data_IF_890025068227
#
_entry.id   IF_890025068227
#
_cell.length_a   1.000
_cell.length_b   1.000
_cell.length_c   1.000
_cell.angle_alpha   90.00
_cell.angle_beta   90.00
_cell.angle_gamma   90.00
#
_symmetry.space_group_name_H-M   'P 1'
#
loop_
_entity.id
_entity.type
_entity.pdbx_description
1 polymer ?
#
# COMPACT_ATOMS: atom_id res chain seq x y z
N UNK A 1 -13.76 12.00 0.50
CA UNK A 1 -12.96 10.96 1.41
C UNK A 1 -13.03 9.69 1.43
N UNK A 2 -11.97 8.97 1.40
CA UNK A 2 -11.75 7.36 1.08
C UNK A 2 -12.93 6.68 1.68
N UNK A 3 -13.81 7.17 3.47
CA UNK A 3 -14.22 6.07 4.20
C UNK A 3 -15.95 7.06 4.55
N UNK A 4 -16.11 8.12 3.44
CA UNK A 4 -17.84 8.63 3.50
C UNK A 4 -18.41 7.60 2.49
N UNK A 5 -19.80 7.04 3.01
CA UNK A 5 -20.43 6.67 1.57
C UNK A 5 -22.03 7.27 1.86
N UNK A 6 -22.69 7.83 0.50
CA UNK A 6 -23.67 8.85 0.08
C UNK A 6 -24.55 7.85 0.07
N UNK A 7 -25.39 7.82 0.79
CA UNK A 7 -27.08 6.88 0.76
C UNK A 7 -27.64 7.99 -0.15
N UNK A 8 -28.58 7.32 -0.78
CA UNK A 8 -29.90 7.95 -2.19
C UNK A 8 -30.52 7.31 -1.69
N UNK A 9 -31.97 7.60 -1.36
CA UNK A 9 -33.31 6.76 -1.74
C UNK A 9 -34.65 7.21 -2.28
N UNK A 10 -35.34 7.00 -2.94
CA UNK A 10 -36.61 7.22 -3.95
C UNK A 10 -37.38 8.30 -2.34
N UNK A 11 -38.25 9.44 -2.88
CA UNK A 11 -38.98 9.56 -1.44
C UNK A 11 -39.73 8.99 -1.37
N UNK A 12 -39.85 9.07 -0.01
CA UNK A 12 -41.58 8.23 0.46
C UNK A 12 -42.92 8.94 0.32
N UNK A 13 -43.94 8.52 0.36
CA UNK A 13 -45.22 8.67 -0.28
C UNK A 13 -46.25 8.76 1.15
N UNK A 14 -46.68 9.99 1.56
CA UNK A 14 -47.71 9.73 2.76
C UNK A 14 -48.67 10.37 2.23
N UNK A 15 -50.11 10.09 3.22
CA UNK A 15 -51.04 10.91 2.73
C UNK A 15 -51.63 11.86 3.32
N UNK A 16 -50.52 12.44 4.04
CA UNK A 16 -50.36 13.83 4.82
C UNK A 16 -48.81 14.56 4.10
N UNK A 17 -48.08 14.41 4.75
CA UNK A 17 -46.47 14.72 4.27
C UNK A 17 -45.40 13.58 5.19
N UNK A 18 -44.41 13.69 4.64
CA UNK A 18 -43.10 12.91 5.11
C UNK A 18 -42.13 14.43 5.24
N UNK A 19 -42.16 13.73 6.83
CA UNK A 19 -41.72 15.29 7.63
C UNK A 19 -40.18 14.81 7.59
N UNK A 20 -39.03 13.95 7.33
CA UNK A 20 -38.45 13.90 7.10
C UNK A 20 -37.60 11.97 7.24
N UNK A 21 -36.64 11.55 7.33
CA UNK A 21 -36.10 10.51 7.43
C UNK A 21 -34.75 10.07 8.32
N UNK A 22 -35.28 8.97 9.07
CA UNK A 22 -33.73 8.69 9.98
C UNK A 22 -32.87 7.76 9.37
N UNK A 23 -31.64 7.83 9.42
CA UNK A 23 -30.62 7.03 9.10
C UNK A 23 -30.19 6.41 9.99
N UNK A 24 -30.15 4.91 9.81
CA UNK A 24 -29.60 3.68 10.76
C UNK A 24 -28.26 2.98 10.22
N UNK A 25 -26.76 3.35 10.89
CA UNK A 25 -25.49 2.25 10.56
C UNK A 25 -25.60 0.81 11.57
N UNK A 26 -26.05 -0.08 11.11
CA UNK A 26 -25.91 -1.26 12.07
C UNK A 26 -26.98 -0.94 13.24
N UNK A 27 -27.86 -0.56 12.90
CA UNK A 27 -29.22 -0.69 13.53
C UNK A 27 -28.90 0.71 14.70
N UNK A 28 -28.02 1.21 14.54
CA UNK A 28 -27.93 2.61 15.38
C UNK A 28 -28.35 3.96 14.74
N UNK A 29 -28.97 4.64 15.27
CA UNK A 29 -29.37 5.71 14.62
C UNK A 29 -28.14 7.10 14.07
N UNK A 30 -27.88 7.59 13.38
CA UNK A 30 -27.00 8.16 12.98
C UNK A 30 -27.75 9.98 13.49
N UNK A 31 -26.50 10.10 14.25
CA UNK A 31 -26.82 11.72 14.82
C UNK A 31 -26.07 12.67 13.71
N UNK A 32 -27.00 13.83 13.44
CA UNK A 32 -26.10 14.74 12.39
C UNK A 32 -25.53 15.38 13.14
N UNK A 33 -24.19 16.13 12.88
CA UNK A 33 -23.32 16.99 13.50
C UNK A 33 -23.78 18.34 14.36
N UNK A 34 -23.75 18.74 14.70
CA UNK A 34 -23.58 19.73 15.78
C UNK A 34 -25.37 20.35 16.45
N UNK A 35 -25.80 18.56 15.93
CA UNK A 35 -27.79 18.77 16.43
C UNK A 35 -27.89 18.01 17.83
N UNK A 36 -28.60 18.69 18.81
CA UNK A 36 -29.50 17.93 19.69
C UNK A 36 -30.25 16.85 19.33
N UNK A 37 -29.91 15.82 18.85
CA UNK A 37 -30.68 14.57 18.25
C UNK A 37 -31.04 13.64 19.32
N UNK A 38 -32.66 13.56 19.49
CA UNK A 38 -33.23 11.98 20.15
C UNK A 38 -33.85 11.23 19.44
N UNK A 39 -33.71 10.23 18.80
CA UNK A 39 -34.52 9.70 18.28
C UNK A 39 -35.74 9.34 18.76
N UNK A 40 -35.98 9.32 20.15
CA UNK A 40 -37.14 9.18 20.71
C UNK A 40 -38.09 9.99 20.60
N UNK A 41 -37.67 11.39 20.50
CA UNK A 41 -38.85 12.65 20.43
C UNK A 41 -39.03 12.29 18.80
N UNK A 42 -38.50 11.95 18.21
CA UNK A 42 -39.52 11.60 16.66
C UNK A 42 -38.56 12.59 15.87
N UNK A 43 -37.10 12.95 16.98
CA UNK A 43 -36.45 13.55 15.50
C UNK A 43 -35.58 13.09 14.17
N UNK A 44 -35.75 13.32 13.18
CA UNK A 44 -34.74 13.24 11.60
C UNK A 44 -33.39 13.13 11.79
N UNK A 45 -33.30 12.36 10.91
CA UNK A 45 -31.43 12.61 10.19
C UNK A 45 -31.47 13.55 9.71
N UNK A 46 -32.33 13.70 8.48
CA UNK A 46 -31.87 14.54 7.30
C UNK A 46 -33.72 14.70 6.67
N UNK A 47 -33.78 16.03 5.71
CA UNK A 47 -35.52 16.28 5.23
C UNK A 47 -35.40 15.97 3.94
N UNK A 48 -33.85 15.75 3.51
CA UNK A 48 -33.25 15.13 2.23
C UNK A 48 -33.94 13.59 1.81
N UNK A 49 -34.11 13.14 0.72
CA UNK A 49 -33.25 12.11 -0.06
C UNK A 49 -31.71 11.50 0.02
N UNK A 50 -31.35 12.18 0.70
CA UNK A 50 -29.70 11.90 0.14
C UNK A 50 -28.95 11.89 1.13
N UNK A 51 -28.17 11.28 2.34
CA UNK A 51 -27.09 11.89 3.57
C UNK A 51 -25.80 11.01 3.33
N UNK A 52 -24.68 11.68 3.99
CA UNK A 52 -23.48 11.24 4.01
C UNK A 52 -23.27 10.70 5.38
N UNK A 53 -22.70 9.66 4.96
CA UNK A 53 -22.23 8.87 6.27
C UNK A 53 -20.76 8.62 6.41
N UNK A 54 -20.10 9.41 7.10
CA UNK A 54 -19.16 9.90 7.40
C UNK A 54 -17.80 8.84 8.50
N UNK A 55 -16.61 8.65 8.30
CA UNK A 55 -16.00 8.01 9.19
C UNK A 55 -16.48 6.20 9.58
N UNK A 56 -16.96 5.85 8.79
CA UNK A 56 -17.36 4.58 8.53
C UNK A 56 -16.02 3.42 8.63
N UNK A 57 -15.49 2.38 9.33
CA UNK A 57 -14.71 1.86 8.81
C UNK A 57 -15.41 0.78 7.73
N UNK A 58 -14.72 1.08 6.68
CA UNK A 58 -15.34 0.24 4.98
C UNK A 58 -14.32 -1.41 5.08
N UNK A 59 -13.64 -1.59 5.86
CA UNK A 59 -13.21 -3.21 6.20
C UNK A 59 -14.03 -3.71 7.13
N UNK A 60 -15.36 -3.37 7.16
CA UNK A 60 -16.49 -4.33 8.00
C UNK A 60 -17.48 -4.14 7.10
N UNK A 61 -18.62 -5.22 6.94
CA UNK A 61 -20.21 -5.07 6.38
C UNK A 61 -20.36 -4.09 7.29
N UNK A 62 -21.66 -2.94 6.48
CA UNK A 62 -22.42 -2.21 7.38
C UNK A 62 -23.64 -2.34 6.28
N UNK A 63 -24.69 -2.27 7.56
CA UNK A 63 -26.09 -2.15 7.39
C UNK A 63 -26.58 -0.64 7.27
N UNK A 64 -27.01 -0.43 6.47
CA UNK A 64 -27.89 1.40 6.60
C UNK A 64 -29.28 0.72 6.12
N UNK A 65 -30.23 1.68 7.41
CA UNK A 65 -31.61 1.27 7.23
C UNK A 65 -32.02 2.52 7.19
N UNK A 66 -33.27 3.15 5.85
CA UNK A 66 -33.91 4.45 6.21
C UNK A 66 -35.35 4.67 6.72
N UNK A 67 -35.81 5.20 7.62
CA UNK A 67 -37.15 5.23 8.30
C UNK A 67 -37.43 6.22 7.59
N UNK A 68 -38.75 6.39 6.84
CA UNK A 68 -39.23 7.96 6.71
C UNK A 68 -40.47 8.02 8.02
N UNK A 69 -41.07 9.58 8.28
CA UNK A 69 -41.65 9.75 9.27
C UNK A 69 -42.32 10.79 9.13
N UNK A 70 -43.54 10.65 9.50
CA UNK A 70 -44.65 12.05 8.76
C UNK A 70 -43.98 13.28 9.82
N UNK A 71 -45.30 14.17 9.70
CA UNK A 71 -44.96 15.68 9.99
C UNK A 71 -45.64 15.69 11.05
N UNK A 72 -46.83 14.82 11.43
CA UNK A 72 -47.43 15.11 12.20
C UNK A 72 -46.95 14.52 13.78
N UNK A 73 -46.20 13.82 13.50
CA UNK A 73 -45.18 13.38 14.97
C UNK A 73 -44.91 14.59 15.73
N UNK A 74 -44.36 14.79 14.70
CA UNK A 74 -43.34 16.18 15.36
C UNK A 74 -43.72 17.29 16.33
N UNK A 75 -45.89 17.26 15.65
CA UNK A 75 -46.66 18.42 15.65
C UNK A 75 -47.04 17.92 17.00
N UNK A 76 -47.58 16.24 17.07
CA UNK A 76 -48.07 15.45 18.21
C UNK A 76 -47.08 15.71 19.35
N UNK A 77 -45.93 15.75 19.62
CA UNK A 77 -44.82 15.93 20.57
C UNK A 77 -45.18 17.38 21.10
N UNK A 78 -45.23 18.31 20.07
CA UNK A 78 -45.25 20.06 20.53
C UNK A 78 -46.16 20.09 21.48
N UNK A 79 -47.40 19.73 20.76
CA UNK A 79 -48.32 19.70 21.41
C UNK A 79 -48.36 19.13 23.37
N UNK A 80 -47.66 17.63 23.17
CA UNK A 80 -47.77 17.42 24.55
C UNK A 80 -48.49 15.88 24.74
N UNK A 81 -49.76 15.73 23.51
CA UNK A 81 -50.63 14.90 23.50
C UNK A 81 -49.86 13.20 22.46
N UNK A 82 -48.90 13.15 21.87
CA UNK A 82 -48.39 11.54 22.03
C UNK A 82 -48.81 10.18 22.00
N UNK A 83 -48.80 10.40 23.81
CA UNK A 83 -49.14 9.72 24.72
C UNK A 83 -50.94 8.86 24.48
N UNK A 84 -51.24 9.51 23.45
CA UNK A 84 -52.97 9.27 23.49
C UNK A 84 -53.18 9.13 21.97
N UNK A 85 -52.34 9.08 21.15
CA UNK A 85 -52.28 8.64 19.40
C UNK A 85 -51.89 7.41 19.50
N UNK A 86 -52.61 6.39 19.58
CA UNK A 86 -52.06 4.96 19.42
C UNK A 86 -52.68 4.95 17.93
N UNK A 87 -51.89 4.31 17.29
CA UNK A 87 -51.54 4.65 15.51
C UNK A 87 -50.26 5.19 15.22
N UNK A 88 -49.54 5.97 15.73
CA UNK A 88 -48.26 6.67 15.31
C UNK A 88 -47.16 5.50 14.97
N UNK A 89 -46.98 4.48 14.16
CA UNK A 89 -45.79 3.97 13.71
C UNK A 89 -44.79 4.47 12.92
N UNK A 90 -44.14 4.78 13.11
CA UNK A 90 -42.48 4.91 11.92
C UNK A 90 -43.09 3.82 11.02
N UNK A 91 -42.59 3.83 9.84
CA UNK A 91 -43.04 2.80 9.01
C UNK A 91 -41.85 1.81 9.92
N UNK A 92 -42.38 0.92 9.95
CA UNK A 92 -42.02 -0.17 10.85
C UNK A 92 -41.05 -1.17 9.82
N UNK A 93 -40.88 -0.85 8.65
CA UNK A 93 -39.75 -1.08 7.68
C UNK A 93 -39.17 -0.80 6.90
N UNK A 94 -38.46 -0.28 7.35
CA UNK A 94 -37.41 0.92 6.81
C UNK A 94 -36.52 -0.44 5.72
N UNK A 95 -36.24 0.98 4.57
CA UNK A 95 -35.62 0.42 3.63
C UNK A 95 -34.25 -0.53 3.88
N UNK A 96 -33.82 -1.39 4.00
CA UNK A 96 -32.33 -1.51 4.15
C UNK A 96 -31.62 -2.14 2.62
N UNK A 97 -30.28 -1.53 3.02
CA UNK A 97 -28.81 -2.06 2.24
C UNK A 97 -28.19 -2.68 2.97
N UNK A 98 -27.17 -3.51 2.63
CA UNK A 98 -25.61 -4.12 2.79
C UNK A 98 -24.91 -3.46 1.79
N UNK A 99 -23.32 -2.95 2.92
CA UNK A 99 -22.71 -2.43 2.26
C UNK A 99 -21.36 -3.37 2.74
N UNK A 100 -21.18 -4.26 1.99
CA UNK A 100 -19.97 -5.64 2.21
C UNK A 100 -18.55 -4.92 2.43
N UNK A 101 -17.87 -5.52 3.14
CA UNK A 101 -16.52 -4.98 3.27
C UNK A 101 -15.44 -4.87 2.23
N UNK A 102 -14.75 -3.49 1.86
CA UNK A 102 -13.23 -3.70 0.96
C UNK A 102 -12.77 -4.56 1.96
N UNK A 103 -12.01 -5.38 0.97
CA UNK A 103 -10.74 -6.01 1.27
C UNK A 103 -9.45 -5.11 1.69
N UNK A 104 -8.84 -5.40 2.40
CA UNK A 104 -7.38 -4.41 3.11
C UNK A 104 -6.96 -5.44 3.41
N UNK A 105 -5.33 -5.52 3.11
CA UNK A 105 -4.45 -6.72 4.05
C UNK A 105 -2.71 -6.31 3.83
N UNK A 106 -1.91 -6.18 4.52
CA UNK A 106 -0.69 -5.75 4.21
C UNK A 106 0.23 -6.60 4.91
N UNK A 107 1.19 -7.24 4.53
CA UNK A 107 2.29 -8.08 5.04
C UNK A 107 3.36 -7.37 4.25
N UNK A 108 4.41 -7.49 5.32
CA UNK A 108 6.17 -7.40 5.40
C UNK A 108 7.03 -8.67 5.24
N UNK A 109 7.81 -8.38 4.34
CA UNK A 109 8.80 -9.97 4.01
C UNK A 109 10.40 -8.89 3.84
N UNK A 110 11.45 -9.85 4.13
CA UNK A 110 12.75 -9.25 4.10
C UNK A 110 13.20 -9.90 3.13
N UNK A 111 14.17 -9.45 1.78
CA UNK A 111 14.52 -10.08 0.43
C UNK A 111 15.90 -10.94 0.64
N UNK A 112 16.47 -11.36 -0.23
CA UNK A 112 17.47 -12.18 0.35
C UNK A 112 18.94 -10.84 -0.07
N UNK A 113 18.61 -9.86 0.03
CA UNK A 113 19.66 -8.83 0.06
C UNK A 113 19.01 -8.00 1.88
N UNK A 114 18.16 -8.53 1.98
CA UNK A 114 18.48 -8.02 3.46
C UNK A 114 17.47 -7.05 3.70
N UNK A 115 16.62 -6.72 2.32
CA UNK A 115 15.56 -4.81 2.65
C UNK A 115 14.37 -5.67 2.84
N UNK A 116 13.32 -4.61 3.77
CA UNK A 116 12.48 -5.12 4.52
C UNK A 116 11.47 -4.08 3.78
N UNK A 117 10.51 -4.99 2.99
CA UNK A 117 9.55 -4.74 2.06
C UNK A 117 8.11 -5.09 2.67
N UNK A 118 7.20 -3.77 1.95
CA UNK A 118 5.91 -3.74 2.71
C UNK A 118 4.87 -3.79 1.73
N UNK A 119 4.10 -4.79 1.37
CA UNK A 119 2.88 -5.20 0.56
C UNK A 119 1.47 -4.74 0.67
N UNK A 120 1.47 -3.80 0.63
CA UNK A 120 -0.66 -3.83 1.19
C UNK A 120 -1.07 -3.99 -0.03
N UNK A 121 -2.29 -4.33 -0.34
CA UNK A 121 -3.73 -5.05 -1.02
C UNK A 121 -4.75 -4.77 -0.34
N UNK A 122 -5.35 -3.68 -1.99
CA UNK A 122 -6.79 -3.38 -1.53
C UNK A 122 -7.59 -3.92 -2.69
N UNK A 123 -8.95 -4.07 -2.33
CA UNK A 123 -9.55 -4.50 -3.45
C UNK A 123 -11.33 -3.95 -3.16
N UNK A 124 -12.07 -3.49 -4.10
CA UNK A 124 -14.01 -3.44 -3.74
C UNK A 124 -14.24 -4.25 -2.85
N UNK A 125 -15.40 -4.63 -2.60
CA UNK A 125 -16.04 -5.05 -2.15
C UNK A 125 -16.53 -6.34 -3.03
N UNK A 126 -16.48 -7.71 -2.61
CA UNK A 126 -16.55 -8.74 -3.24
C UNK A 126 -15.65 -9.42 -4.28
N UNK A 127 -14.69 -8.71 -4.20
CA UNK A 127 -13.35 -8.82 -5.53
C UNK A 127 -12.91 -10.03 -4.77
N UNK A 128 -12.49 -9.61 -3.34
CA UNK A 128 -11.93 -10.95 -2.90
C UNK A 128 -12.74 -11.31 -1.88
N UNK A 129 -13.06 -12.60 -1.33
CA UNK A 129 -13.72 -13.68 -1.21
C UNK A 129 -13.40 -13.49 0.57
N UNK A 130 -14.53 -12.95 1.58
CA UNK A 130 -14.13 -12.96 3.08
C UNK A 130 -13.60 -13.60 3.52
N UNK A 131 -12.58 -13.23 4.97
CA UNK A 131 -11.58 -14.29 5.47
C UNK A 131 -10.18 -14.41 4.60
N UNK A 132 -10.57 -14.00 3.34
CA UNK A 132 -9.06 -14.25 2.46
C UNK A 132 -7.74 -13.72 3.41
N UNK A 133 -6.60 -14.38 2.80
CA UNK A 133 -5.45 -14.14 3.23
C UNK A 133 -4.42 -13.63 2.37
N UNK A 134 -3.52 -12.21 2.57
CA UNK A 134 -2.47 -12.36 1.93
C UNK A 134 -1.15 -12.99 2.31
N UNK A 135 -1.13 -13.70 1.58
CA UNK A 135 0.66 -14.31 1.77
C UNK A 135 1.88 -13.71 0.68
N UNK A 136 2.43 -13.38 1.41
CA UNK A 136 3.92 -12.39 0.34
C UNK A 136 4.86 -13.26 0.65
N UNK A 137 5.43 -13.97 -0.31
CA UNK A 137 7.51 -14.41 -0.16
C UNK A 137 7.91 -13.73 -0.99
N UNK A 138 9.35 -13.45 -0.17
CA UNK A 138 10.53 -12.98 -1.08
C UNK A 138 11.30 -14.24 -1.42
N UNK A 139 11.47 -14.24 -3.05
CA UNK A 139 11.71 -15.52 -3.52
C UNK A 139 13.55 -15.15 -3.78
N UNK A 140 14.65 -15.67 -3.39
CA UNK A 140 16.25 -15.84 -3.54
C UNK A 140 16.53 -17.02 -4.06
N UNK A 141 15.87 -17.67 -4.77
CA UNK A 141 16.22 -18.79 -5.37
C UNK A 141 14.77 -19.49 -6.79
N UNK A 142 15.28 -20.76 -7.42
CA UNK A 142 14.25 -21.43 -8.30
C UNK A 142 13.74 -20.27 -9.80
N UNK A 143 13.53 -20.69 -10.44
CA UNK A 143 13.29 -20.74 -11.95
C UNK A 143 12.98 -19.03 -12.24
N UNK A 144 11.85 -18.97 -11.30
CA UNK A 144 11.58 -17.38 -11.73
C UNK A 144 12.61 -16.79 -11.17
N UNK A 145 13.10 -16.73 -10.12
CA UNK A 145 14.31 -15.64 -9.63
C UNK A 145 15.63 -15.93 -11.10
N UNK A 146 15.71 -16.66 -11.30
CA UNK A 146 17.33 -16.88 -12.34
C UNK A 146 16.73 -16.19 -13.45
N UNK A 147 15.75 -16.52 -13.94
CA UNK A 147 15.32 -15.64 -14.82
C UNK A 147 15.35 -14.30 -14.89
N UNK A 148 14.72 -13.83 -13.40
CA UNK A 148 14.88 -12.47 -13.23
C UNK A 148 16.17 -11.76 -12.99
N UNK A 149 17.14 -12.29 -12.46
CA UNK A 149 18.70 -12.44 -12.43
C UNK A 149 19.30 -12.17 -13.53
N UNK A 150 18.54 -13.41 -14.94
CA UNK A 150 19.29 -13.15 -16.33
C UNK A 150 18.90 -11.77 -16.69
N UNK A 151 17.66 -11.45 -16.54
CA UNK A 151 17.00 -9.97 -17.66
C UNK A 151 17.51 -8.79 -16.70
N UNK A 152 18.01 -8.80 -15.62
CA UNK A 152 18.36 -7.73 -14.36
C UNK A 152 20.09 -7.63 -13.77
N UNK A 153 20.69 -8.56 -14.82
CA UNK A 153 21.96 -8.60 -14.21
C UNK A 153 22.61 -7.46 -13.99
N UNK A 154 23.45 -6.82 -13.04
CA UNK A 154 24.05 -5.97 -12.75
C UNK A 154 23.03 -4.83 -12.34
N UNK A 155 21.41 -5.28 -12.27
CA UNK A 155 20.96 -4.72 -11.48
C UNK A 155 20.01 -4.78 -10.07
N UNK A 156 19.95 -4.09 -9.15
CA UNK A 156 18.98 -4.36 -7.73
C UNK A 156 17.68 -4.95 -8.44
N UNK A 157 17.31 -5.87 -7.62
CA UNK A 157 15.91 -6.15 -7.89
C UNK A 157 15.40 -7.16 -6.46
N UNK A 158 13.88 -7.24 -5.77
CA UNK A 158 13.36 -8.04 -5.34
C UNK A 158 12.07 -8.28 -5.91
N UNK A 159 12.67 -10.34 -6.20
CA UNK A 159 11.07 -10.88 -6.34
C UNK A 159 10.26 -11.17 -5.11
N UNK A 160 9.15 -11.03 -5.39
CA UNK A 160 7.81 -11.33 -4.56
C UNK A 160 7.20 -12.68 -4.95
N UNK A 161 6.91 -13.53 -4.49
CA UNK A 161 5.39 -14.24 -4.66
C UNK A 161 4.21 -13.90 -3.65
N UNK A 162 3.05 -13.10 -4.73
CA UNK A 162 2.41 -12.65 -4.24
C UNK A 162 1.07 -13.43 -4.22
N UNK A 163 0.75 -14.12 -2.87
CA UNK A 163 -0.54 -15.01 -2.97
C UNK A 163 -1.43 -14.93 -2.22
N UNK A 164 -2.63 -15.07 -2.75
CA UNK A 164 -4.26 -15.13 -2.15
C UNK A 164 -4.77 -16.45 -1.54
N UNK A 165 -5.20 -16.48 -0.33
CA UNK A 165 -5.25 -17.71 0.17
C UNK A 165 -6.84 -17.26 0.85
N UNK A 166 -7.74 -18.83 1.05
CA UNK A 166 -8.94 -18.80 1.23
C UNK A 166 -8.69 -19.12 2.95
N UNK A 167 -9.78 -19.74 3.64
CA UNK A 167 -9.98 -20.20 4.90
C UNK A 167 -10.09 -21.02 5.16
N UNK A 168 -9.21 -21.98 4.32
CA UNK A 168 -8.71 -23.70 4.49
C UNK A 168 -7.22 -23.54 3.72
N UNK A 169 -6.74 -22.41 3.17
CA UNK A 169 -5.35 -22.22 3.12
C UNK A 169 -5.33 -22.52 1.36
N UNK A 170 -5.95 -22.82 0.85
CA UNK A 170 -5.90 -23.12 -0.89
C UNK A 170 -5.47 -21.48 -1.27
N UNK A 171 -4.74 -21.81 -2.40
CA UNK A 171 -4.62 -20.92 -3.42
C UNK A 171 -5.47 -20.23 -3.86
N UNK A 172 -5.92 -18.80 -3.74
CA UNK A 172 -7.62 -18.55 -4.93
C UNK A 172 -7.09 -17.24 -5.67
N UNK A 173 -7.59 -16.48 -6.89
CA UNK A 173 -7.47 -15.17 -7.21
C UNK A 173 -8.62 -14.84 -7.22
N UNK A 174 -8.30 -13.48 -7.31
CA UNK A 174 -9.37 -12.15 -7.31
C UNK A 174 -10.57 -11.99 -8.12
N UNK A 175 -11.65 -11.93 -8.09
CA UNK A 175 -12.78 -11.82 -9.19
C UNK A 175 -12.92 -10.59 -9.38
N UNK A 176 -11.59 -10.02 -10.24
CA UNK A 176 -11.76 -8.39 -10.56
C UNK A 176 -10.68 -8.02 -9.69
N UNK A 177 -10.21 -6.86 -10.15
CA UNK A 177 -9.31 -5.96 -10.04
C UNK A 177 -9.02 -5.67 -9.17
N UNK A 178 -7.48 -5.47 -8.43
CA UNK A 178 -6.84 -5.49 -6.99
C UNK A 178 -6.01 -4.18 -7.11
N UNK A 179 -5.82 -3.30 -6.26
CA UNK A 179 -5.17 -2.41 -5.86
C UNK A 179 -3.55 -3.14 -4.93
N UNK A 180 -2.63 -3.08 -5.52
CA UNK A 180 -1.11 -2.97 -5.24
C UNK A 180 -0.19 -2.37 -4.55
N UNK A 181 0.24 -1.99 -3.87
CA UNK A 181 1.24 -1.10 -3.46
C UNK A 181 2.57 -2.03 -2.50
N UNK A 182 3.61 -1.52 -3.02
CA UNK A 182 5.24 -2.29 -2.58
C UNK A 182 5.88 -0.99 -2.64
N UNK A 183 6.25 -1.30 -0.71
CA UNK A 183 7.45 -0.07 -0.44
C UNK A 183 8.46 -0.04 -1.42
N UNK A 184 9.12 0.79 -2.16
CA UNK A 184 10.47 1.01 -2.52
C UNK A 184 11.65 0.60 -1.53
N UNK A 185 12.20 -0.40 -1.51
CA UNK A 185 13.53 -1.20 -1.07
C UNK A 185 14.53 -0.23 -0.76
N UNK A 186 14.81 -0.39 0.62
CA UNK A 186 16.14 1.22 0.82
C UNK A 186 17.26 0.96 -0.48
N UNK A 187 17.66 2.08 -0.58
CA UNK A 187 18.96 2.25 -1.46
C UNK A 187 18.55 1.89 -3.19
N UNK A 188 17.71 1.78 -3.12
CA UNK A 188 17.13 1.94 -4.28
C UNK A 188 17.09 3.32 -5.28
N UNK A 189 17.11 3.48 -6.56
CA UNK A 189 16.36 4.95 -7.22
C UNK A 189 15.06 4.81 -7.69
N UNK A 190 14.23 5.86 -6.40
CA UNK A 190 13.08 5.43 -6.85
C UNK A 190 12.36 6.41 -8.27
N UNK A 191 13.04 7.07 -8.93
CA UNK A 191 13.38 7.59 -10.19
C UNK A 191 13.06 6.81 -11.43
N UNK A 192 13.71 5.38 -10.72
CA UNK A 192 14.02 4.27 -12.26
C UNK A 192 13.83 3.06 -11.42
N UNK A 193 13.08 3.00 -10.47
CA UNK A 193 12.41 1.86 -10.26
C UNK A 193 11.05 1.47 -10.60
N UNK A 194 10.55 0.28 -11.24
CA UNK A 194 9.61 -0.41 -11.75
C UNK A 194 9.46 -1.61 -11.23
N UNK A 195 8.61 -2.26 -11.24
CA UNK A 195 7.91 -3.12 -11.03
C UNK A 195 7.15 -3.87 -12.24
N UNK A 196 7.84 -5.44 -12.49
CA UNK A 196 6.92 -6.28 -13.57
C UNK A 196 6.59 -7.50 -12.92
N UNK A 197 5.14 -8.01 -13.84
CA UNK A 197 4.57 -9.29 -13.55
C UNK A 197 5.98 -10.08 -14.17
N UNK A 198 5.62 -11.64 -13.35
CA UNK A 198 6.49 -12.23 -13.80
C UNK A 198 6.06 -13.61 -13.85
N UNK A 199 5.98 -14.18 -15.54
CA UNK A 199 5.13 -15.47 -15.73
C UNK A 199 6.05 -16.54 -15.41
N UNK A 200 5.23 -17.65 -15.28
CA UNK A 200 5.43 -19.00 -15.09
C UNK A 200 7.16 -19.63 -16.33
N UNK A 201 7.02 -18.71 -17.57
CA UNK A 201 7.53 -19.54 -18.47
C UNK A 201 8.57 -18.20 -18.68
N UNK A 202 9.11 -17.04 -17.13
CA UNK A 202 10.14 -16.73 -17.24
C UNK A 202 10.09 -14.89 -17.62
N UNK A 203 8.97 -14.89 -18.51
CA UNK A 203 8.36 -13.53 -19.66
C UNK A 203 8.16 -12.71 -18.19
N UNK A 204 8.20 -11.08 -18.67
CA UNK A 204 7.81 -10.36 -17.63
C UNK A 204 7.38 -9.02 -18.44
N UNK A 205 5.95 -8.80 -17.98
CA UNK A 205 5.30 -7.21 -18.42
C UNK A 205 5.09 -6.31 -17.31
N UNK A 206 5.82 -5.09 -17.62
CA UNK A 206 5.85 -4.08 -17.24
C UNK A 206 4.44 -3.31 -16.31
N UNK A 207 4.57 -3.37 -15.43
CA UNK A 207 2.90 -3.34 -14.81
C UNK A 207 2.51 -2.12 -14.98
N UNK A 208 2.76 -1.11 -15.55
CA UNK A 208 2.94 0.11 -15.33
C UNK A 208 2.60 1.18 -13.83
N UNK A 209 3.59 0.60 -12.95
CA UNK A 209 3.33 1.00 -11.06
C UNK A 209 3.50 2.44 -11.27
N UNK A 210 2.91 3.64 -10.40
CA UNK A 210 3.16 4.85 -10.03
C UNK A 210 3.59 4.78 -8.90
N UNK A 211 4.92 5.33 -9.13
CA UNK A 211 5.51 6.31 -7.83
C UNK A 211 4.90 7.32 -6.89
N UNK A 212 4.78 7.35 -5.46
CA UNK A 212 4.24 8.00 -4.89
C UNK A 212 4.59 7.88 -2.99
N UNK A 213 5.24 8.91 -2.46
CA UNK A 213 5.84 8.49 -1.07
C UNK A 213 6.31 7.55 -0.47
N UNK A 214 7.61 7.40 -1.57
CA UNK A 214 8.59 5.74 -1.18
C UNK A 214 7.50 4.44 -1.31
N UNK A 215 6.17 4.55 -2.49
CA UNK A 215 5.86 3.11 -2.60
C UNK A 215 5.64 3.60 -4.33
N UNK A 216 5.71 1.94 -4.74
CA UNK A 216 4.77 1.64 -6.51
C UNK A 216 3.28 0.93 -6.15
N UNK A 217 2.49 1.94 -6.91
CA UNK A 217 0.94 1.65 -6.32
C UNK A 217 0.76 1.10 -8.40
N UNK A 218 0.56 -0.33 -8.33
CA UNK A 218 -0.54 -0.66 -9.57
C UNK A 218 -1.73 -1.70 -9.38
N UNK A 219 -2.45 -1.79 -10.50
CA UNK A 219 -3.40 -2.65 -10.41
C UNK A 219 -3.52 -3.97 -11.71
N UNK A 220 -3.65 -5.34 -10.69
CA UNK A 220 -4.01 -6.13 -11.65
C UNK A 220 -5.04 -7.59 -11.10
N UNK A 221 -5.09 -8.12 -12.04
CA UNK A 221 -6.78 -8.87 -11.97
C UNK A 221 -6.17 -10.09 -11.15
N UNK A 222 -4.86 -10.58 -11.27
CA UNK A 222 -4.27 -12.04 -10.63
C UNK A 222 -3.34 -11.93 -9.44
N UNK A 223 -2.58 -12.63 -8.84
CA UNK A 223 -1.62 -12.44 -8.12
C UNK A 223 -1.09 -13.45 -8.69
N UNK A 224 0.49 -13.46 -8.80
CA UNK A 224 1.93 -13.99 -9.28
C UNK A 224 3.22 -13.88 -8.71
N UNK A 225 4.17 -13.84 -9.33
CA UNK A 225 5.31 -13.13 -8.88
C UNK A 225 5.88 -11.99 -9.24
N UNK A 226 6.08 -10.79 -8.42
CA UNK A 226 6.07 -9.77 -8.77
C UNK A 226 7.75 -9.67 -8.26
N UNK A 227 8.77 -8.69 -9.37
CA UNK A 227 9.70 -8.13 -9.31
C UNK A 227 10.00 -6.92 -9.69
N UNK A 228 10.33 -5.83 -8.24
CA UNK A 228 10.46 -4.68 -7.86
C UNK A 228 12.11 -4.73 -8.49
N UNK A 229 12.42 -3.37 -9.21
CA UNK A 229 13.98 -3.41 -10.31
C UNK A 229 14.29 -1.90 -9.70
N UNK A 230 15.57 -1.88 -9.29
CA UNK A 230 15.91 -0.50 -9.54
C UNK A 230 16.90 -0.58 -10.42
N UNK A 231 16.40 0.00 -12.13
CA UNK A 231 17.08 0.41 -13.27
C UNK A 231 18.69 0.78 -13.63
N UNK A 232 18.76 1.09 -12.19
CA UNK A 232 20.28 1.88 -12.36
C UNK A 232 20.92 0.83 -12.16
N UNK A 233 21.96 0.50 -13.36
CA UNK A 233 23.25 -0.30 -13.44
C UNK A 233 24.17 -0.26 -11.95
N UNK A 234 24.38 -0.98 -11.68
CA UNK A 234 25.41 -1.30 -10.89
C UNK A 234 26.70 -1.25 -11.45
N UNK A 235 27.61 0.08 -11.64
CA UNK A 235 28.92 -0.48 -11.86
C UNK A 235 29.75 -1.61 -11.12
N UNK A 236 29.92 -2.64 -11.02
CA UNK A 236 31.33 -3.38 -10.56
C UNK A 236 32.12 -2.32 -10.47
N UNK A 237 32.61 -1.98 -9.34
CA UNK A 237 34.00 -1.15 -8.94
C UNK A 237 35.03 -2.54 -8.85
N UNK A 238 35.22 -2.91 -10.35
CA UNK A 238 36.65 -3.46 -11.20
C UNK A 238 37.44 -2.81 -10.32
N UNK A 239 38.06 -2.98 -9.14
CA UNK A 239 39.34 -2.53 -8.66
C UNK A 239 40.45 -3.35 -9.10
N UNK A 240 40.79 -3.80 -10.32
CA UNK A 240 41.45 -4.14 -11.35
C UNK A 240 42.72 -2.94 -11.44
N UNK A 241 43.74 -2.72 -9.92
CA UNK A 241 44.96 -2.22 -9.85
C UNK A 241 45.58 -3.49 -11.02
N UNK A 242 45.26 -3.19 -11.86
CA UNK A 242 46.65 -4.25 -12.75
C UNK A 242 48.27 -3.15 -12.73
N UNK A 243 48.70 -2.95 -11.99
CA UNK A 243 49.75 -2.00 -12.36
C UNK A 243 50.66 -2.72 -13.32
N UNK A 244 50.52 -2.69 -14.20
CA UNK A 244 51.41 -2.92 -15.19
C UNK A 244 52.40 -2.16 -16.05
N UNK A 245 53.03 -1.78 -15.04
CA UNK A 245 54.28 -0.83 -15.34
C UNK A 245 55.54 -1.96 -15.98
N UNK A 246 55.51 -2.21 -17.76
CA UNK A 246 56.59 -2.68 -18.34
C UNK A 246 56.22 -2.01 -19.58
N UNK A 247 56.26 -0.92 -20.25
CA UNK A 247 56.91 -0.24 -21.86
C UNK A 247 58.29 0.54 -21.40
N UNK A 248 59.18 -0.84 -21.81
CA UNK A 248 60.72 -0.67 -21.74
C UNK A 248 60.11 -0.17 -23.83
N UNK A 249 60.63 0.94 -24.07
CA UNK A 249 60.92 1.88 -25.28
C UNK A 249 62.32 2.53 -25.56
N UNK A 250 63.61 2.00 -26.03
CA UNK A 250 64.67 2.30 -26.06
C UNK A 250 64.77 3.58 -27.29
N UNK A 251 65.09 4.62 -27.45
CA UNK A 251 65.39 5.59 -28.01
C UNK A 251 66.31 7.04 -28.21
N UNK A 252 67.68 6.04 -27.74
CA UNK A 252 68.79 7.77 -28.74
C UNK A 252 68.79 8.77 -28.31
N UNK A 253 70.24 9.15 -27.20
CA UNK A 253 70.89 9.44 -27.78
C UNK A 253 71.36 10.82 -27.42
N UNK A 254 72.18 11.41 -26.44
CA UNK A 254 73.39 12.66 -27.07
C UNK A 254 73.37 13.21 -25.86
N UNK A 255 74.19 13.70 -25.39
CA UNK A 255 75.41 14.66 -25.19
C UNK A 255 75.80 15.47 -24.04
N UNK A 256 76.95 14.87 -23.17
CA UNK A 256 77.31 15.98 -22.56
C UNK A 256 77.10 16.67 -21.81
N UNK A 257 78.37 15.89 -20.61
CA UNK A 257 79.30 16.82 -19.59
C UNK A 257 78.98 17.63 -18.80
N UNK A 258 80.07 17.09 -17.70
CA UNK A 258 80.67 17.99 -16.81
C UNK A 258 80.04 18.22 -15.17
N UNK A 259 80.89 17.83 -14.72
CA UNK A 259 81.23 18.86 -13.36
C UNK A 259 81.02 18.63 -12.08
N UNK A 260 81.72 17.85 -11.01
CA UNK A 260 82.16 18.42 -10.18
C UNK A 260 81.33 18.29 -8.88
N UNK A 261 82.05 16.80 -7.70
CA UNK A 261 82.53 17.28 -6.68
C UNK A 261 82.50 17.53 -5.65
N UNK A 262 82.47 16.80 -4.60
CA UNK A 262 82.89 16.50 -3.18
C UNK A 262 81.66 16.90 -2.07
N UNK A 263 81.92 16.02 -1.34
CA UNK A 263 82.36 15.15 -0.21
C UNK A 263 81.37 15.46 1.24
N UNK A 264 81.95 14.69 1.88
CA UNK A 264 81.73 14.42 3.67
C UNK A 264 80.45 14.49 3.99
N UNK A 265 80.07 13.20 5.00
CA UNK A 265 80.84 12.80 5.94
C UNK A 265 80.47 12.89 6.99
N UNK A 266 80.05 11.77 7.89
CA UNK A 266 79.77 11.66 9.62
C UNK A 266 78.40 10.79 9.57
N UNK A 267 78.48 9.40 9.96
CA UNK A 267 78.72 9.18 11.24
C UNK A 267 77.78 9.75 12.37
N UNK A 268 77.60 8.87 13.20
CA UNK A 268 77.43 8.16 13.88
C UNK A 268 75.99 7.59 14.80
N UNK A 269 76.07 6.37 14.99
CA UNK A 269 75.90 6.02 16.80
C UNK A 269 74.60 6.52 17.54
N UNK A 270 74.31 5.32 17.83
CA UNK A 270 73.86 4.71 19.46
C UNK A 270 72.61 4.20 19.64
N UNK A 271 72.24 2.70 20.35
CA UNK A 271 72.49 2.28 20.91
C UNK A 271 71.32 2.15 21.95
N UNK A 272 70.52 1.22 21.89
CA UNK A 272 70.06 0.31 23.28
C UNK A 272 68.97 1.02 24.12
N UNK A 273 67.78 0.10 24.03
CA UNK A 273 67.37 -0.68 25.52
C UNK A 273 66.48 -0.27 26.34
N UNK A 274 66.00 -1.28 26.51
CA UNK A 274 65.36 -1.61 27.77
C UNK A 274 63.79 -1.05 27.67
N UNK A 275 62.59 -2.31 28.17
CA UNK A 275 62.09 -2.81 29.13
C UNK A 275 61.20 -2.87 29.83
N UNK A 276 60.32 -4.08 29.98
CA UNK A 276 60.03 -4.39 31.23
C UNK A 276 58.87 -3.17 32.24
N UNK A 277 57.55 -3.57 31.77
CA UNK A 277 56.64 -4.04 33.15
C UNK A 277 55.28 -4.30 32.37
#
# INVERSE_FOLDING_TARGET
>A
KDNDVVLTWTAATDDTAVGGYRVYVDGTPVVPEGKDFNPVNGDYTTAETTYTVTGLDLTKDHTFTIQAGDTWWKAAQTMGTYDKMAGFNWTVEGISTTLSARYESDSAVTDASGADIAVAVKADAGVIPSGSQLKVTALGEGNAYDAVKKSFDNKKFSLLDIRLLDTEGNVIQPDGTVTVTISVPNGYDSAKTKVFYVAEDGSMEDVNAVYADGKMTFTVAHFSNYVIVDETVVKDNDNSNTGDDNQNNGGQNNGNQNGGNQNNGGQNNGNQNGGNQ
#
